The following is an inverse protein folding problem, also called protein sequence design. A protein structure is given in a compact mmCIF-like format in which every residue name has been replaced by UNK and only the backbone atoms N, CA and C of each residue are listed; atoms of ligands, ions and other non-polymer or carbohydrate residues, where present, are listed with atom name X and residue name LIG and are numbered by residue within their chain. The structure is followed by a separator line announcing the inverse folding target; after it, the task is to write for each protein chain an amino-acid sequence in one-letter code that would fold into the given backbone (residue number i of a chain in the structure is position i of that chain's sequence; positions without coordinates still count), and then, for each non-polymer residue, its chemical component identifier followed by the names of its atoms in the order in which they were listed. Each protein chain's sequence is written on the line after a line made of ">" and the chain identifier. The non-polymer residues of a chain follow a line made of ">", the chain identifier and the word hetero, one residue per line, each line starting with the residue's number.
data_IF_925256983952
#
_entry.id   IF_925256983952
#
_cell.length_a   1.000
_cell.length_b   1.000
_cell.length_c   1.000
_cell.angle_alpha   90.00
_cell.angle_beta   90.00
_cell.angle_gamma   90.00
#
_symmetry.space_group_name_H-M   'P 1'
#
loop_
_entity.id
_entity.type
_entity.pdbx_description
1 polymer ?
#
# COMPACT_ATOMS: atom_id res chain seq x y z
N UNK A 1 -14.04 -10.19 10.39
CA UNK A 1 -13.02 -9.18 9.68
C UNK A 1 -12.41 -8.00 9.64
N UNK A 2 -11.71 -7.54 9.87
CA UNK A 2 -10.81 -6.48 10.34
C UNK A 2 -10.70 -5.39 8.99
N UNK A 3 -12.12 -4.38 8.88
CA UNK A 3 -12.59 -3.46 7.73
C UNK A 3 -11.65 -2.49 7.72
N UNK A 4 -11.46 -2.15 6.64
CA UNK A 4 -10.69 -0.45 6.77
C UNK A 4 -11.77 0.14 6.71
N UNK A 5 -11.73 1.16 7.31
CA UNK A 5 -12.97 2.48 6.89
C UNK A 5 -12.29 3.85 6.45
N UNK A 6 -11.14 4.05 6.62
CA UNK A 6 -10.85 4.96 6.02
C UNK A 6 -9.29 5.02 5.30
N UNK A 7 -8.50 4.85 4.22
CA UNK A 7 -7.47 4.96 3.89
C UNK A 7 -7.11 6.35 2.78
N UNK A 8 -5.67 6.67 3.57
CA UNK A 8 -5.25 7.77 2.94
C UNK A 8 -3.59 7.13 2.73
N UNK A 9 -3.48 7.68 1.27
CA UNK A 9 -1.86 7.73 1.12
C UNK A 9 -1.49 9.18 0.78
N UNK A 10 -0.33 9.42 1.39
CA UNK A 10 0.87 10.26 1.15
C UNK A 10 2.16 10.00 0.35
N UNK A 11 2.19 11.15 0.12
CA UNK A 11 3.56 11.36 -0.91
C UNK A 11 4.20 12.80 -0.59
N UNK A 12 5.30 12.47 -0.43
CA UNK A 12 6.70 13.41 -0.41
C UNK A 12 7.73 13.32 -1.46
N UNK A 13 7.44 14.10 -2.21
CA UNK A 13 8.44 14.61 -3.75
C UNK A 13 9.40 15.63 -3.50
N UNK A 14 10.47 15.71 -2.87
CA UNK A 14 11.64 16.63 -3.50
C UNK A 14 12.88 15.87 -4.22
N UNK A 15 12.75 16.66 -5.75
CA UNK A 15 14.23 16.26 -6.61
C UNK A 15 15.36 16.61 -5.65
N UNK A 16 15.52 17.67 -5.80
CA UNK A 16 16.53 18.46 -4.95
C UNK A 16 16.92 17.71 -4.04
N UNK A 17 16.52 17.42 -2.70
CA UNK A 17 16.78 16.43 -1.74
C UNK A 17 17.12 14.96 -2.43
N UNK A 18 16.50 14.61 -3.06
CA UNK A 18 16.32 13.45 -3.91
C UNK A 18 15.69 12.27 -2.88
N UNK A 19 14.52 12.45 -2.36
CA UNK A 19 13.98 12.25 -1.11
C UNK A 19 12.78 11.82 -1.97
N UNK A 20 11.90 10.82 -1.92
CA UNK A 20 11.04 9.90 -2.63
C UNK A 20 10.26 9.14 -1.29
N UNK A 21 9.08 9.50 -0.70
CA UNK A 21 8.64 9.05 0.39
C UNK A 21 6.95 8.63 0.32
N UNK A 22 6.93 7.65 0.90
CA UNK A 22 5.32 7.51 1.15
C UNK A 22 5.04 7.25 2.27
N UNK A 23 3.57 7.46 2.66
CA UNK A 23 3.10 7.49 4.11
C UNK A 23 1.81 7.33 3.95
N UNK A 24 0.97 5.79 4.52
CA UNK A 24 -0.32 5.45 4.10
C UNK A 24 -0.44 5.68 5.78
N UNK A 25 -1.62 6.06 5.91
CA UNK A 25 -2.90 5.86 6.86
C UNK A 25 -3.89 5.02 6.65
N UNK A 26 -4.25 3.99 7.26
CA UNK A 26 -5.44 2.96 7.66
C UNK A 26 -5.80 3.28 8.89
N UNK A 27 -7.09 3.74 8.43
CA UNK A 27 -7.90 3.45 10.08
C UNK A 27 -9.10 2.21 10.16
N UNK A 28 -8.89 1.26 11.20
CA UNK A 28 -10.43 0.26 10.82
C UNK A 28 -11.21 0.55 11.38
N UNK A 29 -11.86 -0.57 11.44
CA UNK A 29 -13.69 -0.49 12.42
C UNK A 29 -13.00 -0.66 13.96
N UNK A 30 -12.00 -1.70 14.42
CA UNK A 30 -11.59 -2.17 15.28
C UNK A 30 -11.04 -1.61 16.32
N UNK A 31 -11.05 0.16 15.82
CA UNK A 31 -9.91 1.01 16.51
C UNK A 31 -8.90 1.15 16.52
N UNK A 32 -8.14 -0.02 15.17
CA UNK A 32 -6.92 0.95 15.13
C UNK A 32 -6.32 1.22 13.77
N UNK A 33 -5.21 1.77 14.20
CA UNK A 33 -4.35 2.83 12.65
C UNK A 33 -3.69 1.92 13.06
N UNK A 34 -3.09 1.68 11.51
CA UNK A 34 -2.02 1.29 10.71
C UNK A 34 -1.42 2.63 9.60
N UNK A 35 -0.03 2.16 9.91
CA UNK A 35 0.83 3.41 9.19
C UNK A 35 1.69 2.58 8.63
N UNK A 36 1.96 2.72 7.10
CA UNK A 36 3.29 2.01 6.37
C UNK A 36 3.76 3.04 5.80
N UNK A 37 5.20 3.61 5.82
CA UNK A 37 5.99 4.78 5.58
C UNK A 37 7.42 3.81 5.16
N UNK A 38 7.96 4.88 4.16
CA UNK A 38 9.10 4.28 3.49
C UNK A 38 9.66 5.36 2.47
N UNK A 39 10.70 4.96 1.66
CA UNK A 39 11.01 5.33 0.40
C UNK A 39 10.24 4.79 -0.50
N UNK A 40 9.95 5.59 -1.62
CA UNK A 40 8.95 4.66 -2.59
C UNK A 40 9.98 3.86 -3.40
N UNK A 41 9.22 2.80 -3.80
CA UNK A 41 10.00 1.26 -4.54
C UNK A 41 10.91 1.02 -3.09
N UNK A 42 10.06 0.98 -2.03
CA UNK A 42 11.07 -0.04 -0.44
C UNK A 42 9.76 -0.49 -0.46
N UNK A 43 10.22 -2.03 0.63
CA UNK A 43 9.26 -2.34 1.14
C UNK A 43 8.89 -2.02 2.44
N UNK A 44 9.18 -0.32 2.79
CA UNK A 44 9.16 0.27 4.02
C UNK A 44 9.27 -0.06 5.34
N UNK A 45 8.58 0.39 6.30
CA UNK A 45 8.07 -0.12 7.73
C UNK A 45 6.64 0.12 8.12
N UNK A 46 6.08 -0.59 8.71
CA UNK A 46 4.93 -0.47 9.11
C UNK A 46 4.51 -0.51 10.86
N UNK A 47 3.58 0.29 11.29
CA UNK A 47 3.68 0.34 12.63
C UNK A 47 1.76 0.50 12.86
N UNK A 48 1.07 -0.58 13.83
CA UNK A 48 -0.11 -0.36 14.15
C UNK A 48 -0.02 0.10 15.69
N UNK A 49 -1.18 0.93 15.79
CA UNK A 49 -1.73 1.45 17.12
C UNK A 49 -2.85 0.76 16.85
N UNK A 50 -3.15 0.38 18.12
CA UNK A 50 -4.54 -0.44 18.74
C UNK A 50 -4.87 1.10 20.06
N UNK A 51 -6.34 1.04 19.79
CA UNK A 51 -6.59 2.22 20.60
C UNK A 51 -8.29 1.94 21.47
N UNK A 52 -8.29 2.31 22.66
CA UNK A 52 -9.44 1.76 23.28
C UNK A 52 -11.35 2.40 22.62
N UNK A 53 -11.37 3.40 21.97
CA UNK A 53 -12.60 3.99 21.31
C UNK A 53 -11.98 4.82 19.96
N UNK A 54 -13.09 4.53 18.95
CA UNK A 54 -12.87 4.53 17.65
C UNK A 54 -12.81 6.68 17.40
N UNK A 55 -13.25 7.21 18.40
CA UNK A 55 -13.22 8.42 18.35
C UNK A 55 -11.49 8.75 18.69
N UNK A 56 -11.14 7.91 19.78
CA UNK A 56 -9.50 8.39 19.89
C UNK A 56 -8.67 8.25 18.41
N UNK A 57 -9.23 6.93 17.76
CA UNK A 57 -8.34 6.23 16.76
C UNK A 57 -8.35 7.17 15.32
N UNK A 58 -9.73 7.81 15.46
CA UNK A 58 -10.21 9.07 14.33
C UNK A 58 -9.50 10.38 14.66
N UNK A 59 -9.34 10.77 16.02
CA UNK A 59 -8.77 12.07 15.97
C UNK A 59 -7.41 11.88 15.91
N UNK A 60 -6.35 10.45 16.23
CA UNK A 60 -5.11 10.16 16.21
C UNK A 60 -4.69 10.22 14.67
N UNK A 61 -5.60 9.55 13.32
CA UNK A 61 -5.20 9.29 12.49
C UNK A 61 -5.56 11.51 11.86
N UNK A 62 -6.24 11.54 12.04
CA UNK A 62 -6.43 12.96 11.37
C UNK A 62 -5.39 14.04 11.68
N UNK A 63 -5.08 13.61 13.11
CA UNK A 63 -3.64 14.60 13.60
C UNK A 63 -2.58 14.41 12.65
N UNK A 64 -2.27 12.98 12.79
CA UNK A 64 -1.26 12.57 11.93
C UNK A 64 -1.47 13.13 10.58
N UNK A 65 -2.50 12.84 9.96
CA UNK A 65 -2.80 13.55 8.56
C UNK A 65 -2.28 15.10 8.19
N UNK A 66 -3.34 16.12 9.41
CA UNK A 66 -3.00 17.22 9.18
C UNK A 66 -1.47 17.48 9.39
N UNK A 67 -0.43 16.76 10.54
CA UNK A 67 0.72 17.40 10.79
C UNK A 67 2.49 16.24 9.31
N UNK A 68 1.67 15.37 8.62
CA UNK A 68 2.41 15.89 7.34
C UNK A 68 2.13 16.21 6.07
N UNK A 69 0.40 16.87 5.98
CA UNK A 69 0.52 17.59 4.95
C UNK A 69 1.20 18.94 5.46
N UNK A 70 0.99 19.38 6.67
CA UNK A 70 2.15 20.38 6.95
C UNK A 70 3.90 20.04 6.93
N UNK A 71 4.07 18.98 6.88
CA UNK A 71 5.55 18.97 5.82
C UNK A 71 5.77 18.92 4.73
N UNK A 72 4.60 18.86 4.00
CA UNK A 72 4.63 19.23 2.65
C UNK A 72 4.18 17.57 2.12
N UNK A 73 3.71 16.82 2.50
CA UNK A 73 3.18 15.63 1.86
C UNK A 73 1.86 15.85 1.46
N UNK A 74 1.55 15.27 0.29
CA UNK A 74 0.42 15.65 -0.47
C UNK A 74 -0.56 14.87 -0.37
N UNK A 75 -1.56 14.43 -0.20
CA UNK A 75 -2.71 13.31 -0.24
C UNK A 75 -3.45 13.21 -1.80
N UNK A 76 -2.86 11.43 -2.06
CA UNK A 76 -3.43 10.79 -3.39
C UNK A 76 -4.54 10.18 -3.28
N UNK A 77 -5.26 10.73 -3.49
CA UNK A 77 -6.42 10.06 -3.99
C UNK A 77 -5.90 8.96 -4.73
N UNK A 78 -6.04 7.59 -4.34
CA UNK A 78 -5.87 6.28 -4.61
C UNK A 78 -7.34 6.12 -5.28
N UNK A 79 -6.99 7.12 -6.86
CA UNK A 79 -7.52 5.73 -7.71
C UNK A 79 -7.65 4.43 -7.57
N UNK A 80 -8.21 3.56 -7.00
CA UNK A 80 -8.15 2.29 -7.06
C UNK A 80 -8.58 1.88 -9.29
N UNK A 81 -7.41 2.34 -9.48
CA UNK A 81 -7.74 1.44 -10.94
C UNK A 81 -7.16 0.23 -10.49
N UNK A 82 -8.31 -0.40 -10.60
CA UNK A 82 -7.78 -2.24 -10.84
C UNK A 82 -7.74 -2.39 -11.74
N UNK A 83 -5.89 -2.28 -12.05
CA UNK A 83 -4.82 -2.96 -12.90
C UNK A 83 -4.84 -4.11 -12.02
N UNK A 84 -5.76 -5.25 -12.54
CA UNK A 84 -5.69 -6.58 -11.86
C UNK A 84 -4.06 -6.71 -11.87
N UNK A 85 -3.40 -7.00 -10.81
CA UNK A 85 -2.30 -7.42 -10.85
C UNK A 85 -2.17 -9.15 -11.03
N UNK A 86 -1.64 -9.17 -12.67
CA UNK A 86 -1.48 -10.24 -13.45
C UNK A 86 -0.71 -11.11 -12.84
N UNK A 87 -1.24 -12.51 -12.02
CA UNK A 87 -0.55 -13.12 -11.19
C UNK A 87 0.59 -13.46 -12.24
N UNK A 88 1.62 -13.07 -12.19
CA UNK A 88 3.00 -13.92 -12.74
C UNK A 88 3.24 -15.36 -12.27
N UNK A 89 2.45 -15.91 -12.62
CA UNK A 89 2.62 -17.90 -12.48
C UNK A 89 3.61 -17.78 -13.45
N UNK A 90 5.19 -18.35 -12.95
CA UNK A 90 5.65 -18.97 -13.36
C UNK A 90 5.18 -20.45 -14.28
N UNK A 91 5.05 -20.15 -15.97
CA UNK A 91 4.45 -21.49 -16.77
C UNK A 91 5.61 -22.49 -16.11
N UNK A 92 5.01 -23.44 -15.62
CA UNK A 92 5.35 -24.56 -15.28
C UNK A 92 5.12 -25.56 -16.59
N UNK A 93 5.78 -25.48 -17.50
CA UNK A 93 5.72 -25.97 -18.78
C UNK A 93 6.29 -28.02 -18.52
N UNK A 94 5.36 -28.34 -18.34
CA UNK A 94 5.02 -29.96 -17.78
C UNK A 94 4.36 -30.45 -19.53
N UNK A 95 5.32 -31.66 -20.37
CA UNK A 95 5.49 -31.72 -21.75
C UNK A 95 3.85 -31.87 -22.49
N UNK A 96 3.86 -31.46 -23.67
CA UNK A 96 2.59 -32.52 -24.64
C UNK A 96 3.62 -33.04 -25.67
N UNK A 97 3.95 -34.22 -25.56
CA UNK A 97 4.82 -35.05 -26.74
C UNK A 97 3.82 -35.49 -28.16
N UNK A 98 3.36 -34.91 -28.56
CA UNK A 98 2.93 -35.46 -30.19
C UNK A 98 3.74 -35.14 -31.49
N UNK A 99 4.68 -36.22 -31.73
CA UNK A 99 4.60 -36.72 -33.17
C UNK A 99 5.45 -35.71 -33.96
N UNK A 100 6.98 -36.63 -34.10
CA UNK A 100 7.95 -36.30 -34.95
C UNK A 100 7.39 -37.44 -36.03
N UNK A 101 7.03 -37.21 -37.05
CA UNK A 101 6.74 -38.04 -38.17
C UNK A 101 8.16 -38.60 -38.68
N UNK A 102 8.19 -39.75 -38.15
CA UNK A 102 9.06 -41.30 -38.59
C UNK A 102 8.94 -40.98 -40.14
N UNK A 103 9.99 -41.37 -40.91
CA UNK A 103 10.33 -42.62 -41.18
C UNK A 103 10.99 -42.28 -42.60
N UNK A 104 12.17 -42.84 -42.69
CA UNK A 104 13.35 -42.91 -44.00
C UNK A 104 14.19 -42.21 -44.45
#
# INVERSE_FOLDING_TARGET
>A
MNQIVKLTQLQYRNASKNSYKFYNLSLTRDNRVAIRYGRIGSNGKSLVHQFSSQTAANEKYTKLLREKIGKGYIEIEERVESKPIKPEAKPDRQPLLEDFPNLI
#
